data_IF_140174050313
#
_entry.id   IF_140174050313
#
_cell.length_a   1.000
_cell.length_b   1.000
_cell.length_c   1.000
_cell.angle_alpha   90.00
_cell.angle_beta   90.00
_cell.angle_gamma   90.00
#
_symmetry.space_group_name_H-M   'P 1'
#
loop_
_entity.id
_entity.type
_entity.pdbx_description
1 polymer ?
#
# COMPACT_ATOMS: atom_id res chain seq x y z
N UNK A 1 23.78 -54.66 30.62
CA UNK A 1 22.08 -55.12 31.26
C UNK A 1 21.59 -54.53 31.31
N UNK A 2 20.11 -54.28 30.08
CA UNK A 2 18.82 -53.90 29.90
C UNK A 2 18.76 -52.53 30.87
N UNK A 3 18.62 -51.21 30.10
CA UNK A 3 17.36 -50.00 30.46
C UNK A 3 16.31 -50.30 29.66
N UNK A 4 15.12 -49.78 30.47
CA UNK A 4 13.68 -50.31 29.85
C UNK A 4 13.21 -49.02 29.15
N UNK A 5 12.31 -49.64 28.04
CA UNK A 5 11.07 -48.53 27.05
C UNK A 5 10.60 -47.29 27.86
N UNK A 6 11.05 -46.40 27.40
CA UNK A 6 9.50 -45.43 26.92
C UNK A 6 8.93 -44.78 26.07
N UNK A 7 7.80 -45.19 25.53
CA UNK A 7 7.65 -44.66 24.43
C UNK A 7 7.33 -43.18 24.43
N UNK A 8 7.80 -42.34 23.44
CA UNK A 8 7.56 -40.97 23.09
C UNK A 8 5.56 -40.65 23.02
N UNK A 9 5.37 -40.29 23.73
CA UNK A 9 3.65 -39.65 23.60
C UNK A 9 4.27 -38.77 22.79
N UNK A 10 3.28 -38.75 21.50
CA UNK A 10 2.98 -37.63 20.74
C UNK A 10 1.37 -37.28 21.05
N UNK A 11 1.76 -35.50 21.91
CA UNK A 11 0.63 -35.15 22.52
C UNK A 11 0.60 -33.81 21.47
N UNK A 12 -1.21 -34.00 20.97
CA UNK A 12 -1.63 -33.12 20.20
C UNK A 12 -2.01 -31.98 20.42
N UNK A 13 -1.32 -31.27 20.91
CA UNK A 13 -1.73 -29.70 21.33
C UNK A 13 0.06 -29.04 21.52
N UNK A 14 0.74 -29.04 20.19
CA UNK A 14 1.81 -28.19 19.80
C UNK A 14 1.23 -26.76 20.23
N UNK A 15 0.96 -26.49 20.88
CA UNK A 15 1.23 -24.71 21.26
C UNK A 15 2.53 -24.07 21.14
N UNK A 16 2.87 -23.61 20.14
CA UNK A 16 4.25 -22.72 19.66
C UNK A 16 3.66 -22.26 20.45
N UNK A 17 4.31 -21.50 21.66
CA UNK A 17 4.88 -21.05 22.80
C UNK A 17 6.47 -20.80 22.54
N UNK A 18 7.03 -19.84 21.42
CA UNK A 18 8.30 -19.46 20.96
C UNK A 18 8.12 -18.08 21.17
N UNK A 19 9.48 -17.36 21.62
CA UNK A 19 9.91 -16.35 22.32
C UNK A 19 10.01 -15.33 20.85
N UNK A 20 9.32 -14.60 20.51
CA UNK A 20 8.73 -13.86 19.22
C UNK A 20 10.01 -12.83 18.76
N UNK A 21 11.45 -12.82 18.88
CA UNK A 21 12.37 -12.06 18.32
C UNK A 21 12.93 -12.60 17.25
N UNK A 22 12.56 -13.18 15.86
CA UNK A 22 13.18 -13.44 14.65
C UNK A 22 12.61 -13.09 13.75
N UNK A 23 13.00 -12.01 13.10
CA UNK A 23 12.52 -11.44 11.76
C UNK A 23 11.59 -12.33 10.97
N UNK A 24 12.61 -13.46 10.42
CA UNK A 24 11.93 -14.49 9.50
C UNK A 24 10.56 -15.28 10.07
N UNK A 25 10.82 -15.41 11.69
CA UNK A 25 9.75 -16.49 11.80
C UNK A 25 8.24 -15.49 12.30
N UNK A 26 8.32 -13.99 12.49
CA UNK A 26 7.41 -13.17 12.03
C UNK A 26 6.57 -13.01 10.47
N UNK A 27 7.87 -13.12 9.67
CA UNK A 27 6.78 -12.78 8.26
C UNK A 27 6.33 -14.57 7.95
N UNK A 28 6.93 -15.47 8.64
CA UNK A 28 5.85 -17.18 8.34
C UNK A 28 4.41 -16.43 8.93
N UNK A 29 4.36 -16.07 10.45
CA UNK A 29 3.30 -15.99 11.05
C UNK A 29 2.11 -15.00 10.03
N UNK A 30 2.78 -14.16 9.75
CA UNK A 30 2.29 -12.89 8.63
C UNK A 30 1.10 -13.91 7.30
N UNK A 31 2.07 -14.56 7.27
CA UNK A 31 1.59 -14.80 6.14
C UNK A 31 0.66 -15.88 6.58
N UNK A 32 0.97 -17.13 7.32
CA UNK A 32 0.08 -17.75 8.09
C UNK A 32 -1.47 -17.39 7.89
N UNK A 33 -1.54 -16.18 9.20
CA UNK A 33 -2.68 -15.44 9.16
C UNK A 33 -3.46 -15.18 8.50
N UNK A 34 -2.57 -14.57 7.24
CA UNK A 34 -3.16 -14.59 6.24
C UNK A 34 -4.27 -15.37 5.56
N UNK A 35 -3.47 -16.76 5.71
CA UNK A 35 -3.76 -17.61 4.51
C UNK A 35 -4.76 -18.60 5.78
N UNK A 36 -5.06 -18.80 6.59
CA UNK A 36 -5.98 -19.30 7.74
C UNK A 36 -7.27 -18.26 7.50
N UNK A 37 -6.97 -16.77 7.67
CA UNK A 37 -8.09 -16.03 7.47
C UNK A 37 -8.82 -15.97 6.51
N UNK A 38 -8.33 -16.19 5.17
CA UNK A 38 -8.61 -16.62 3.74
C UNK A 38 -9.56 -17.40 3.51
N UNK A 39 -8.90 -18.72 3.90
CA UNK A 39 -9.36 -20.04 4.05
C UNK A 39 -10.77 -20.29 4.79
N UNK A 40 -10.70 -19.57 5.91
CA UNK A 40 -11.97 -19.76 6.74
C UNK A 40 -12.98 -18.79 6.23
N UNK A 41 -12.71 -17.71 5.65
CA UNK A 41 -13.75 -16.96 4.98
C UNK A 41 -14.40 -17.51 4.06
N UNK A 42 -13.79 -18.51 2.97
CA UNK A 42 -14.12 -19.13 1.39
C UNK A 42 -15.01 -20.32 2.35
N UNK A 43 -14.38 -21.48 3.15
CA UNK A 43 -15.12 -22.04 4.03
C UNK A 43 -17.02 -21.38 4.35
N UNK A 44 -16.42 -20.57 5.29
CA UNK A 44 -18.07 -19.48 5.94
C UNK A 44 -18.76 -19.71 4.83
N UNK A 45 -18.31 -19.25 3.64
CA UNK A 45 -18.71 -19.37 2.14
C UNK A 45 -19.78 -20.35 1.94
N UNK A 46 -19.32 -21.07 2.02
CA UNK A 46 -19.31 -22.17 1.17
C UNK A 46 -20.38 -22.88 2.44
N UNK A 47 -20.62 -22.81 3.53
CA UNK A 47 -21.27 -23.40 4.77
C UNK A 47 -23.02 -22.67 4.21
N UNK A 48 -22.35 -21.22 3.88
CA UNK A 48 -23.48 -20.37 3.76
C UNK A 48 -24.47 -20.82 2.49
N UNK A 49 -23.74 -21.26 1.39
CA UNK A 49 -24.15 -21.59 -0.03
C UNK A 49 -25.14 -23.07 0.58
N UNK A 50 -24.50 -23.88 1.44
CA UNK A 50 -25.21 -25.65 2.21
C UNK A 50 -24.29 -26.44 1.20
N UNK A 51 -23.30 -26.11 0.89
CA UNK A 51 -22.38 -26.84 -0.11
C UNK A 51 -21.67 -27.59 1.30
N UNK A 52 -21.53 -27.35 2.68
CA UNK A 52 -20.71 -27.53 3.40
C UNK A 52 -21.82 -27.65 4.95
N UNK A 53 -21.95 -28.57 5.56
CA UNK A 53 -22.61 -28.76 7.18
C UNK A 53 -21.62 -27.54 7.96
N UNK A 54 -20.12 -27.37 8.25
CA UNK A 54 -20.29 -26.71 9.09
C UNK A 54 -18.27 -26.61 8.56
N UNK A 55 -17.61 -25.58 9.06
CA UNK A 55 -16.25 -24.78 9.01
C UNK A 55 -15.27 -25.45 9.28
N UNK A 56 -14.65 -26.64 8.45
CA UNK A 56 -13.73 -27.46 9.12
C UNK A 56 -12.45 -26.48 9.85
N UNK A 57 -12.34 -25.50 9.20
CA UNK A 57 -11.13 -24.28 9.61
C UNK A 57 -11.87 -23.73 11.26
N UNK A 58 -12.56 -24.10 11.60
CA UNK A 58 -13.07 -22.84 12.46
C UNK A 58 -12.59 -22.67 13.88
N UNK A 59 -12.12 -24.01 14.24
CA UNK A 59 -11.13 -24.44 15.28
C UNK A 59 -9.56 -24.17 15.31
N UNK A 60 -8.80 -23.79 13.95
CA UNK A 60 -8.15 -23.35 13.98
C UNK A 60 -7.82 -21.99 14.52
N UNK A 61 -6.86 -21.47 15.28
CA UNK A 61 -6.07 -20.49 15.73
C UNK A 61 -5.49 -19.85 15.07
N UNK A 62 -6.03 -18.66 14.57
CA UNK A 62 -5.08 -17.81 13.84
C UNK A 62 -3.78 -17.27 14.87
N UNK A 63 -2.54 -17.52 14.32
CA UNK A 63 -0.82 -16.85 14.93
C UNK A 63 -1.54 -15.29 14.98
N UNK A 64 -1.60 -14.40 16.80
CA UNK A 64 -1.41 -13.88 17.28
C UNK A 64 0.07 -12.35 16.51
N UNK A 65 -0.21 -12.06 15.54
CA UNK A 65 0.96 -11.46 15.30
C UNK A 65 0.61 -10.15 15.98
N UNK A 66 1.70 -10.25 17.06
CA UNK A 66 2.51 -8.80 17.39
C UNK A 66 3.56 -7.47 16.66
N UNK A 67 2.25 -6.86 16.02
CA UNK A 67 3.25 -5.77 15.23
C UNK A 67 4.31 -5.16 16.00
N UNK A 68 5.18 -4.91 16.02
CA UNK A 68 6.26 -3.92 16.59
C UNK A 68 5.64 -2.50 16.52
N UNK A 69 5.36 -1.80 17.61
CA UNK A 69 5.30 -0.35 17.15
C UNK A 69 6.07 0.52 15.95
N UNK A 70 5.44 1.20 15.13
CA UNK A 70 6.45 2.27 13.67
C UNK A 70 7.44 2.62 14.84
N UNK A 71 8.74 2.79 13.98
CA UNK A 71 9.53 3.74 14.11
C UNK A 71 9.52 4.74 13.56
N UNK A 72 8.81 6.08 13.45
CA UNK A 72 8.98 6.93 12.46
C UNK A 72 10.30 8.05 12.88
N UNK A 73 10.70 8.27 11.44
CA UNK A 73 11.89 8.95 11.59
C UNK A 73 11.92 10.50 12.02
N UNK A 74 13.18 10.55 12.56
CA UNK A 74 12.99 12.22 13.16
C UNK A 74 13.63 13.22 12.11
N UNK A 75 13.48 14.77 12.66
CA UNK A 75 12.63 15.67 11.47
C UNK A 75 14.75 15.23 10.87
N UNK A 76 15.43 15.05 11.52
CA UNK A 76 16.84 15.60 11.28
C UNK A 76 17.58 14.39 10.11
N UNK A 77 16.81 12.77 10.41
CA UNK A 77 17.31 12.03 9.49
C UNK A 77 16.11 12.09 8.28
N UNK A 78 15.38 12.65 8.05
CA UNK A 78 14.56 13.24 6.85
C UNK A 78 15.51 14.02 5.90
N UNK A 79 16.15 14.72 6.77
CA UNK A 79 16.57 15.91 5.57
C UNK A 79 18.00 15.12 5.18
N UNK A 80 18.50 14.22 6.35
CA UNK A 80 19.67 13.52 5.73
C UNK A 80 19.34 12.75 4.61
N UNK A 81 18.32 11.80 4.41
CA UNK A 81 17.81 11.11 3.56
C UNK A 81 17.47 11.74 2.28
N UNK A 82 16.73 12.82 2.62
CA UNK A 82 17.33 13.74 1.14
C UNK A 82 17.88 14.81 0.42
N UNK A 83 18.78 14.75 1.42
CA UNK A 83 20.42 15.21 0.83
C UNK A 83 21.26 14.06 0.38
N UNK A 84 21.30 12.49 1.14
CA UNK A 84 21.79 11.47 0.38
C UNK A 84 20.94 11.60 -1.04
N UNK A 85 19.99 11.42 -1.20
CA UNK A 85 18.81 11.62 -2.35
C UNK A 85 19.66 12.17 -3.36
N UNK A 86 19.26 13.72 -2.81
CA UNK A 86 20.14 14.85 -3.98
C UNK A 86 21.33 14.69 -4.78
N UNK A 87 22.47 13.81 -3.86
CA UNK A 87 23.87 13.54 -3.61
C UNK A 87 23.89 12.32 -5.02
N UNK A 88 23.39 11.68 -4.91
CA UNK A 88 23.14 9.85 -5.41
C UNK A 88 22.33 9.60 -6.49
N UNK A 89 21.27 10.47 -6.52
CA UNK A 89 20.34 9.85 -7.42
C UNK A 89 19.75 11.34 -8.54
N UNK A 90 19.06 10.82 -9.32
CA UNK A 90 18.33 12.13 -10.22
C UNK A 90 17.78 13.13 -9.76
N UNK A 91 17.24 14.48 -9.67
CA UNK A 91 16.54 15.46 -9.13
C UNK A 91 15.37 14.82 -8.54
N UNK A 92 14.38 14.15 -10.06
CA UNK A 92 13.35 13.50 -9.75
C UNK A 92 12.88 12.72 -8.63
N UNK A 93 13.96 12.04 -7.97
CA UNK A 93 13.91 10.78 -7.65
C UNK A 93 14.02 11.76 -5.90
N UNK A 94 15.13 12.82 -5.59
CA UNK A 94 14.85 13.33 -4.64
C UNK A 94 14.03 14.33 -4.24
N UNK A 95 13.06 15.35 -5.06
CA UNK A 95 12.19 15.92 -5.03
C UNK A 95 10.86 14.73 -4.67
N UNK A 96 10.83 13.92 -5.47
CA UNK A 96 9.55 12.66 -4.83
C UNK A 96 9.83 12.29 -3.47
N UNK A 97 10.55 11.94 -2.96
CA UNK A 97 11.44 11.62 -1.63
C UNK A 97 10.52 12.60 -0.45
N UNK A 98 10.97 13.75 -0.59
CA UNK A 98 10.96 14.89 -0.04
C UNK A 98 9.47 15.27 -0.49
N UNK A 99 9.03 15.25 -1.41
CA UNK A 99 7.46 15.63 -1.27
C UNK A 99 6.76 14.23 -0.15
N UNK A 100 7.00 12.38 -0.52
CA UNK A 100 6.32 11.79 0.27
C UNK A 100 6.31 12.15 1.94
N UNK A 101 7.82 12.46 2.21
CA UNK A 101 7.78 13.06 3.51
C UNK A 101 7.11 14.10 4.25
N UNK A 102 6.34 15.19 3.44
CA UNK A 102 5.83 16.46 3.70
C UNK A 102 4.57 16.02 3.10
N UNK A 103 4.26 15.06 2.58
CA UNK A 103 2.45 15.41 1.86
C UNK A 103 1.77 14.20 2.51
N UNK A 104 2.67 13.11 3.15
CA UNK A 104 1.69 11.85 4.23
C UNK A 104 0.66 11.07 3.29
N UNK A 105 1.12 11.17 1.37
CA UNK A 105 0.20 10.46 0.36
C UNK A 105 0.53 8.98 0.64
N UNK A 106 -0.06 7.77 0.33
CA UNK A 106 0.12 6.63 0.10
C UNK A 106 0.99 6.91 -1.32
N UNK A 107 1.72 5.53 -1.87
CA UNK A 107 2.25 5.64 -2.76
C UNK A 107 1.13 4.97 -3.76
N UNK A 108 0.74 4.39 -3.76
CA UNK A 108 -0.60 4.25 -4.88
C UNK A 108 -1.31 5.96 -5.93
N UNK A 109 -1.40 6.62 -4.05
CA UNK A 109 -2.15 8.23 -4.87
C UNK A 109 -0.93 9.09 -5.17
N UNK A 110 0.53 8.68 -4.98
CA UNK A 110 1.19 9.65 -5.56
C UNK A 110 1.48 9.53 -6.75
N UNK A 111 1.70 7.99 -7.38
CA UNK A 111 1.85 7.45 -8.53
C UNK A 111 1.14 7.85 -9.64
N UNK A 112 -0.42 8.06 -8.96
CA UNK A 112 -1.71 8.55 -9.98
C UNK A 112 -2.00 10.05 -9.97
N UNK A 113 -1.31 10.97 -9.19
CA UNK A 113 -0.82 12.50 -9.25
C UNK A 113 -1.05 13.03 -10.56
N UNK A 114 -1.73 14.09 -10.92
CA UNK A 114 -1.36 14.66 -12.15
C UNK A 114 -1.36 15.96 -11.45
N UNK A 115 -0.61 17.03 -12.56
CA UNK A 115 -0.87 18.41 -11.94
C UNK A 115 -1.90 19.20 -11.93
N UNK A 116 -2.90 19.26 -12.61
CA UNK A 116 -4.11 19.49 -12.69
C UNK A 116 -5.06 19.31 -11.30
N UNK A 117 -4.47 18.38 -10.66
CA UNK A 117 -4.85 18.20 -9.24
C UNK A 117 -4.41 18.99 -8.13
N UNK A 118 -3.77 19.93 -8.62
CA UNK A 118 -2.79 20.38 -7.25
C UNK A 118 -3.69 21.98 -7.62
N UNK A 119 -3.95 22.55 -6.55
CA UNK A 119 -4.28 24.23 -6.46
C UNK A 119 -3.02 24.78 -5.26
N UNK A 120 -2.20 25.56 -6.04
CA UNK A 120 -1.48 26.29 -5.64
C UNK A 120 -1.91 27.54 -4.97
N UNK A 121 -2.87 27.93 -5.13
CA UNK A 121 -3.96 29.22 -4.68
C UNK A 121 -4.10 28.72 -3.29
N UNK A 122 -4.51 27.50 -3.14
CA UNK A 122 -5.06 27.05 -1.47
C UNK A 122 -4.30 26.19 -1.44
N UNK A 123 -2.98 25.62 -2.01
CA UNK A 123 -1.80 24.53 -1.34
C UNK A 123 -2.22 23.53 -1.09
N UNK A 124 -3.38 22.92 -1.86
CA UNK A 124 -3.94 21.66 -1.62
C UNK A 124 -4.00 20.98 -3.03
N UNK A 125 -3.94 19.34 -2.69
CA UNK A 125 -3.92 18.39 -3.56
C UNK A 125 -5.21 17.60 -3.41
N UNK A 126 -5.85 17.45 -4.67
CA UNK A 126 -7.03 16.44 -4.80
C UNK A 126 -6.58 15.29 -4.72
N UNK A 127 -7.06 14.67 -4.20
CA UNK A 127 -6.68 12.75 -4.46
C UNK A 127 -7.37 12.21 -5.14
N UNK A 128 -8.19 11.92 -6.60
CA UNK A 128 -9.24 11.66 -6.93
C UNK A 128 -9.40 10.21 -6.02
N UNK A 129 -10.59 9.93 -6.14
CA UNK A 129 -11.34 8.29 -6.12
C UNK A 129 -10.53 6.97 -7.02
N UNK A 130 -10.25 6.52 -6.40
CA UNK A 130 -9.90 4.98 -7.06
C UNK A 130 -8.51 5.29 -8.23
N UNK A 131 -7.52 4.87 -8.05
CA UNK A 131 -6.04 4.87 -8.11
C UNK A 131 -6.11 4.05 -8.93
N UNK A 132 -4.83 3.62 -9.60
CA UNK A 132 -4.11 2.03 -10.67
C UNK A 132 -4.83 0.96 -9.93
N UNK A 133 -5.92 0.45 -10.50
CA UNK A 133 -6.32 -1.29 -10.90
C UNK A 133 -7.02 -1.62 -9.27
N UNK A 134 -7.31 -0.60 -8.21
CA UNK A 134 -7.96 -1.35 -7.14
C UNK A 134 -8.76 -0.32 -6.20
N UNK A 135 -9.57 -0.09 -5.87
CA UNK A 135 -10.83 0.51 -5.43
C UNK A 135 -9.70 0.45 -4.27
N UNK A 136 -9.60 1.62 -3.70
CA UNK A 136 -9.32 1.88 -2.11
C UNK A 136 -10.41 1.63 -1.40
N UNK A 137 -10.25 0.53 -0.23
CA UNK A 137 -11.08 -0.01 0.53
C UNK A 137 -11.79 1.53 1.46
N UNK A 138 -11.52 2.41 1.39
CA UNK A 138 -12.19 3.33 1.84
C UNK A 138 -12.20 4.43 0.52
N UNK A 139 -13.28 4.85 -0.37
CA UNK A 139 -12.72 5.07 -1.75
C UNK A 139 -13.41 6.76 -1.72
N UNK A 140 -13.25 7.65 -0.83
CA UNK A 140 -13.91 8.85 -0.58
C UNK A 140 -12.64 9.87 -1.20
N UNK A 141 -12.82 10.20 -2.22
CA UNK A 141 -11.82 11.82 -2.98
C UNK A 141 -11.67 12.65 -1.83
N UNK A 142 -10.83 12.97 -1.31
CA UNK A 142 -9.89 13.79 -0.63
C UNK A 142 -9.09 14.80 -0.94
N UNK A 143 -9.57 16.23 -0.26
CA UNK A 143 -8.14 16.93 -0.27
C UNK A 143 -7.12 17.00 0.79
N UNK A 144 -6.11 17.06 0.80
CA UNK A 144 -4.23 17.33 1.52
C UNK A 144 -3.94 18.34 1.63
N UNK A 145 -4.42 19.45 2.16
CA UNK A 145 -3.32 20.35 2.80
C UNK A 145 -1.69 20.17 2.42
N UNK A 146 -1.14 21.20 1.78
CA UNK A 146 0.49 21.09 1.82
C UNK A 146 1.22 22.04 2.51
N UNK A 147 1.82 21.66 3.03
CA UNK A 147 3.07 22.66 3.51
C UNK A 147 4.06 23.02 2.60
N UNK A 148 4.46 24.46 3.06
CA UNK A 148 5.38 25.41 1.97
C UNK A 148 6.40 23.94 1.47
N UNK A 149 7.32 23.28 2.39
CA UNK A 149 8.50 22.14 1.95
C UNK A 149 7.56 20.80 1.04
N UNK A 150 6.47 20.61 1.03
CA UNK A 150 6.21 20.07 -0.08
C UNK A 150 5.57 20.62 -1.52
N UNK A 151 5.19 21.95 -1.26
CA UNK A 151 5.50 22.92 -2.35
C UNK A 151 6.56 23.38 -3.04
N UNK A 152 7.27 23.42 -2.25
CA UNK A 152 8.84 23.33 -2.92
C UNK A 152 8.93 22.43 -3.53
N UNK A 153 8.94 21.37 -3.25
CA UNK A 153 9.37 19.68 -3.47
C UNK A 153 8.43 20.04 -5.02
N UNK A 154 6.80 20.30 -5.27
CA UNK A 154 6.30 20.10 -6.61
C UNK A 154 6.96 20.92 -7.32
N UNK A 155 7.47 22.31 -6.83
CA UNK A 155 7.81 23.12 -8.35
C UNK A 155 8.76 22.78 -8.95
N UNK A 156 9.88 22.24 -7.89
CA UNK A 156 11.00 21.61 -8.41
C UNK A 156 10.65 20.69 -9.52
N UNK A 157 10.08 19.83 -8.78
CA UNK A 157 9.48 18.55 -10.06
C UNK A 157 8.88 19.03 -11.24
N UNK A 158 7.83 20.67 -11.09
CA UNK A 158 7.31 20.63 -12.39
C UNK A 158 8.22 21.45 -13.26
N UNK A 159 9.44 21.98 -12.96
CA UNK A 159 10.38 22.31 -13.67
C UNK A 159 11.37 21.17 -14.46
N UNK A 160 11.10 20.20 -13.88
CA UNK A 160 12.10 18.67 -14.24
C UNK A 160 11.38 18.04 -15.35
N UNK A 161 9.37 18.42 -15.02
CA UNK A 161 8.76 17.54 -15.73
C UNK A 161 8.00 18.43 -15.91
N UNK A 162 7.52 19.15 -17.19
CA UNK A 162 6.37 20.08 -17.57
C UNK A 162 5.62 19.51 -18.35
N UNK A 163 4.49 20.42 -17.75
CA UNK A 163 2.71 19.71 -19.05
C UNK A 163 3.51 19.41 -20.31
N UNK A 164 3.90 18.49 -20.61
CA UNK A 164 4.04 18.01 -22.13
C UNK A 164 4.81 17.15 -22.57
N UNK A 165 5.93 16.25 -21.04
CA UNK A 165 6.86 15.49 -21.46
C UNK A 165 6.24 13.97 -21.04
N UNK A 166 4.70 13.46 -21.11
CA UNK A 166 3.99 12.51 -21.51
C UNK A 166 4.35 12.22 -22.83
N UNK A 167 5.41 11.83 -22.68
CA UNK A 167 6.31 11.02 -24.29
C UNK A 167 5.66 10.42 -24.62
N UNK A 168 4.76 10.31 -25.67
CA UNK A 168 4.28 9.22 -26.87
C UNK A 168 5.57 7.99 -26.87
N UNK A 169 5.45 6.61 -25.90
CA UNK A 169 5.71 5.59 -26.57
C UNK A 169 5.43 5.00 -27.56
N UNK A 170 5.21 5.39 -28.97
CA UNK A 170 4.48 4.50 -29.53
C UNK A 170 5.42 3.06 -30.12
N UNK A 171 4.45 2.01 -30.44
CA UNK A 171 4.66 1.11 -31.10
C UNK A 171 5.19 -0.21 -30.22
N UNK A 172 4.76 -1.72 -29.96
CA UNK A 172 3.53 -2.27 -30.56
C UNK A 172 3.42 -3.46 -29.88
N UNK A 173 2.49 -4.22 -29.69
CA UNK A 173 1.35 -4.91 -30.92
C UNK A 173 -0.09 -5.74 -29.82
N UNK A 174 -0.93 -5.46 -30.76
CA UNK A 174 -2.22 -5.45 -30.16
C UNK A 174 -2.68 -6.88 -28.99
N UNK A 175 -3.75 -6.87 -28.31
CA UNK A 175 -4.92 -7.18 -28.16
C UNK A 175 -6.22 -6.01 -27.59
N UNK A 176 -7.56 -6.09 -28.34
CA UNK A 176 -8.37 -5.25 -28.13
C UNK A 176 -9.17 -5.94 -27.15
N UNK A 177 -8.65 -4.76 -26.10
CA UNK A 177 -9.68 -4.90 -24.41
C UNK A 177 -10.56 -3.96 -24.58
N UNK A 178 -11.63 -3.88 -24.53
CA UNK A 178 -12.56 -3.23 -24.34
C UNK A 178 -12.40 -2.18 -23.40
N UNK A 179 -11.85 -0.64 -23.49
CA UNK A 179 -11.53 0.04 -22.48
C UNK A 179 -11.30 1.35 -23.27
N UNK A 180 -11.48 1.41 -24.51
CA UNK A 180 -11.63 2.78 -24.90
C UNK A 180 -12.01 4.56 -24.52
N UNK A 181 -12.96 3.40 -23.44
CA UNK A 181 -14.24 4.46 -22.93
C UNK A 181 -13.74 5.17 -21.24
N UNK A 182 -12.82 4.51 -20.56
CA UNK A 182 -12.38 4.88 -19.16
C UNK A 182 -11.64 6.00 -18.73
N UNK A 183 -10.80 6.57 -19.70
CA UNK A 183 -9.57 7.66 -19.62
C UNK A 183 -10.03 8.91 -19.96
N UNK A 184 -10.95 9.14 -20.79
CA UNK A 184 -11.28 10.62 -21.22
C UNK A 184 -12.20 11.34 -20.41
N UNK A 185 -13.33 10.23 -19.27
CA UNK A 185 -13.77 10.71 -18.06
C UNK A 185 -13.90 11.49 -17.09
N UNK A 186 -12.84 12.14 -17.14
CA UNK A 186 -11.71 11.75 -15.64
C UNK A 186 -10.81 13.28 -16.08
N UNK A 187 -10.76 14.38 -17.12
CA UNK A 187 -10.36 15.29 -17.36
C UNK A 187 -11.01 16.54 -17.57
N UNK A 188 -12.25 16.36 -16.87
CA UNK A 188 -13.27 18.29 -16.21
C UNK A 188 -12.64 18.36 -14.85
N UNK A 189 -12.85 19.57 -15.05
CA UNK A 189 -12.82 20.49 -13.39
C UNK A 189 -14.15 19.86 -12.45
N UNK A 190 -14.20 18.27 -13.19
CA UNK A 190 -15.52 17.90 -12.20
C UNK A 190 -15.08 17.10 -11.07
N UNK A 191 -13.35 16.71 -10.62
CA UNK A 191 -13.01 16.17 -10.02
C UNK A 191 -13.20 17.12 -9.00
N UNK A 192 -12.52 18.91 -8.83
CA UNK A 192 -12.88 19.54 -8.02
C UNK A 192 -14.70 19.68 -7.16
N UNK A 193 -15.51 19.66 -8.06
CA UNK A 193 -16.91 19.64 -8.10
C UNK A 193 -17.16 18.44 -6.85
N UNK A 194 -16.58 17.14 -6.85
CA UNK A 194 -16.86 16.20 -6.27
C UNK A 194 -16.45 15.98 -4.24
N UNK A 195 -16.04 17.37 -3.76
CA UNK A 195 -15.60 17.21 -3.14
C UNK A 195 -16.16 18.85 -2.22
N UNK A 196 -17.52 19.69 -2.99
CA UNK A 196 -18.05 20.72 -2.41
C UNK A 196 -19.17 20.44 -1.64
#
# INVERSE_FOLDING_TARGET
>A
MEQPAHAGFFNHQGVLTTDTSDRDELGRLAGEHNYVSALRSTMDLAVLDKLLTENPVATIPCAKWQREPPDPFDCEEVEKIIDHARTNFAPTVANLIAFRFFSGLRTSEMVTLRWQSIDWNKMQVLIPQGGLRKQAKTNKARLVSLNSRALDALERQKEQTPEGATRQRGRGRHAPNHTQGLTDGLCGTDAWRSVG
#
